data_IF_227743762171
#
_entry.id   IF_227743762171
#
_cell.length_a   1.000
_cell.length_b   1.000
_cell.length_c   1.000
_cell.angle_alpha   90.00
_cell.angle_beta   90.00
_cell.angle_gamma   90.00
#
_symmetry.space_group_name_H-M   'P 1'
#
loop_
_entity.id
_entity.type
_entity.pdbx_description
1 polymer ?
#
# COMPACT_ATOMS: atom_id res chain seq x y z
N UNK A 1 3.53 -12.29 -48.55
CA UNK A 1 2.51 -11.70 -48.06
C UNK A 1 2.25 -12.12 -46.67
N UNK A 2 2.65 -11.23 -45.65
CA UNK A 2 2.57 -11.78 -44.05
C UNK A 2 0.84 -11.71 -44.23
N UNK A 3 0.44 -12.89 -42.89
CA UNK A 3 -0.57 -13.04 -43.02
C UNK A 3 -1.25 -12.16 -41.75
N UNK A 4 -1.99 -10.97 -41.94
CA UNK A 4 -2.54 -10.02 -40.81
C UNK A 4 -3.23 -10.75 -39.70
N UNK A 5 -2.70 -10.34 -38.63
CA UNK A 5 -3.03 -11.28 -37.30
C UNK A 5 -4.93 -10.90 -37.66
N UNK A 6 -5.85 -11.89 -37.45
CA UNK A 6 -6.64 -12.38 -36.71
C UNK A 6 -7.15 -11.04 -35.10
N UNK A 7 -7.60 -10.33 -35.39
CA UNK A 7 -8.30 -9.80 -34.23
C UNK A 7 -9.03 -10.44 -33.10
N UNK A 8 -7.95 -10.75 -32.01
CA UNK A 8 -8.71 -11.43 -31.14
C UNK A 8 -10.00 -10.84 -30.61
N UNK A 9 -11.34 -11.99 -30.96
CA UNK A 9 -12.68 -11.28 -30.80
C UNK A 9 -12.95 -11.06 -29.53
N UNK A 10 -12.29 -11.42 -28.35
CA UNK A 10 -12.59 -11.13 -27.40
C UNK A 10 -11.62 -9.82 -27.19
N UNK A 11 -10.60 -9.47 -27.46
CA UNK A 11 -10.01 -8.73 -27.35
C UNK A 11 -10.96 -6.76 -27.31
N UNK A 12 -11.67 -6.92 -28.97
CA UNK A 12 -12.64 -6.23 -29.53
C UNK A 12 -13.96 -6.23 -28.71
N UNK A 13 -14.27 -6.85 -28.23
CA UNK A 13 -15.63 -7.04 -27.33
C UNK A 13 -15.20 -6.06 -26.15
N UNK A 14 -13.77 -6.09 -25.32
CA UNK A 14 -13.47 -6.11 -24.07
C UNK A 14 -13.59 -4.06 -24.41
N UNK A 15 -12.46 -3.82 -25.71
CA UNK A 15 -12.33 -2.85 -26.26
C UNK A 15 -13.94 -1.50 -26.54
N UNK A 16 -14.74 -2.28 -27.01
CA UNK A 16 -16.35 -2.01 -27.18
C UNK A 16 -16.97 -1.71 -26.22
N UNK A 17 -16.82 -2.23 -25.09
CA UNK A 17 -17.38 -2.43 -23.65
C UNK A 17 -16.65 -1.21 -22.58
N UNK A 18 -15.43 -1.01 -22.78
CA UNK A 18 -14.50 -0.22 -22.26
C UNK A 18 -15.16 1.28 -22.77
N UNK A 19 -15.56 1.70 -24.26
CA UNK A 19 -16.06 2.82 -24.83
C UNK A 19 -17.53 3.32 -24.08
N UNK A 20 -18.24 2.00 -24.11
CA UNK A 20 -19.45 2.58 -23.01
C UNK A 20 -19.21 3.12 -21.96
N UNK A 21 -18.66 2.44 -21.35
CA UNK A 21 -18.36 2.69 -19.33
C UNK A 21 -17.43 3.83 -19.01
N UNK A 22 -16.06 4.45 -19.97
CA UNK A 22 -15.38 5.50 -20.11
C UNK A 22 -16.27 6.61 -19.61
N UNK A 23 -15.70 7.11 -18.39
CA UNK A 23 -15.87 8.14 -17.66
C UNK A 23 -14.75 9.50 -17.16
N UNK A 24 -14.75 10.66 -17.86
CA UNK A 24 -13.53 11.60 -16.86
C UNK A 24 -13.60 12.00 -15.51
N UNK A 25 -12.17 12.05 -14.43
CA UNK A 25 -12.73 12.04 -13.36
C UNK A 25 -11.92 13.64 -13.95
N UNK A 26 -12.08 14.53 -12.27
CA UNK A 26 -12.05 15.66 -12.28
C UNK A 26 -10.66 16.69 -13.01
N UNK A 27 -9.68 15.52 -12.65
CA UNK A 27 -8.54 15.89 -12.93
C UNK A 27 -8.22 15.43 -14.34
N UNK A 28 -8.91 14.89 -15.12
CA UNK A 28 -9.46 14.71 -16.81
C UNK A 28 -8.92 12.95 -17.06
N UNK A 29 -8.58 12.72 -16.21
CA UNK A 29 -8.11 11.01 -16.22
C UNK A 29 -9.26 10.11 -16.92
N UNK A 30 -9.02 9.71 -17.94
CA UNK A 30 -10.11 8.45 -18.45
C UNK A 30 -10.16 7.25 -17.75
N UNK A 31 -11.22 6.51 -16.95
CA UNK A 31 -11.26 5.90 -16.05
C UNK A 31 -12.50 4.92 -17.07
N UNK A 32 -12.44 3.38 -16.90
CA UNK A 32 -13.35 2.78 -17.39
C UNK A 32 -13.18 1.39 -16.26
N UNK A 33 -14.49 1.20 -15.77
CA UNK A 33 -14.62 0.36 -14.95
C UNK A 33 -15.76 -0.77 -15.85
N UNK A 34 -15.69 -1.95 -15.36
CA UNK A 34 -16.89 -2.94 -15.62
C UNK A 34 -17.39 -2.62 -14.39
N UNK A 35 -19.44 -2.16 -14.58
CA UNK A 35 -20.46 -1.79 -13.93
C UNK A 35 -21.01 -3.75 -14.11
N UNK A 36 -21.58 -3.75 -12.75
CA UNK A 36 -22.55 -5.46 -13.21
C UNK A 36 -23.96 -4.84 -12.17
N UNK A 37 -24.85 -4.92 -12.96
CA UNK A 37 -26.05 -4.28 -12.45
C UNK A 37 -27.02 -5.53 -13.12
N UNK A 38 -27.75 -5.46 -11.36
CA UNK A 38 -28.87 -7.03 -11.00
C UNK A 38 -30.13 -5.86 -10.74
N UNK A 39 -30.98 -6.94 -11.58
CA UNK A 39 -32.21 -5.55 -11.99
C UNK A 39 -33.59 -6.77 -12.10
N UNK A 40 -34.66 -6.39 -12.24
CA UNK A 40 -35.86 -7.35 -12.12
C UNK A 40 -36.78 -6.58 -12.46
N UNK A 41 -38.14 -6.97 -13.06
CA UNK A 41 -39.38 -6.43 -13.24
C UNK A 41 -40.00 -6.43 -11.90
N UNK A 42 -40.68 -5.18 -11.57
CA UNK A 42 -41.32 -4.38 -10.32
C UNK A 42 -42.53 -6.20 -10.12
N UNK A 43 -42.24 -6.07 -8.59
CA UNK A 43 -43.07 -7.85 -8.50
C UNK A 43 -44.25 -6.81 -7.33
N UNK A 44 -45.13 -7.48 -7.39
CA UNK A 44 -46.05 -7.26 -6.44
C UNK A 44 -46.02 -6.92 -5.07
N UNK A 45 -46.42 -6.55 -3.93
CA UNK A 45 -45.92 -6.22 -2.53
C UNK A 45 -46.67 -7.30 -1.68
N UNK A 46 -47.72 -7.82 -2.47
CA UNK A 46 -48.11 -9.18 -1.93
C UNK A 46 -48.49 -9.81 -3.09
N UNK A 47 -48.02 -11.36 -2.86
CA UNK A 47 -48.64 -12.60 -3.91
C UNK A 47 -50.29 -12.54 -3.78
N UNK A 48 -50.77 -11.62 -4.74
CA UNK A 48 -52.45 -12.15 -5.72
C UNK A 48 -52.44 -13.67 -5.76
N UNK A 49 -53.55 -14.27 -5.33
CA UNK A 49 -54.15 -15.85 -6.31
C UNK A 49 -54.05 -15.19 -7.71
N UNK A 50 -53.76 -15.72 -8.60
CA UNK A 50 -53.89 -15.89 -9.76
C UNK A 50 -55.31 -16.29 -10.02
N UNK A 51 -56.15 -16.05 -11.42
CA UNK A 51 -57.20 -16.74 -11.31
C UNK A 51 -57.61 -18.11 -11.24
N UNK A 52 -56.63 -18.95 -10.88
CA UNK A 52 -56.68 -20.01 -11.09
C UNK A 52 -56.61 -20.54 -9.46
N UNK A 53 -56.47 -19.70 -8.26
CA UNK A 53 -56.29 -19.56 -6.85
C UNK A 53 -55.25 -19.41 -6.37
N UNK A 54 -53.83 -20.21 -7.65
CA UNK A 54 -53.18 -20.99 -7.25
C UNK A 54 -51.73 -19.37 -6.63
N UNK A 55 -51.54 -19.13 -5.34
CA UNK A 55 -50.67 -18.15 -5.19
C UNK A 55 -49.18 -18.34 -5.47
N UNK A 56 -48.68 -17.70 -6.74
CA UNK A 56 -47.19 -18.03 -7.09
C UNK A 56 -45.99 -17.47 -5.98
N UNK A 57 -45.04 -18.54 -5.92
CA UNK A 57 -43.92 -17.51 -5.40
C UNK A 57 -43.12 -16.27 -5.73
N UNK A 58 -43.74 -15.82 -7.06
CA UNK A 58 -42.80 -15.53 -8.02
C UNK A 58 -43.82 -14.20 -8.01
N UNK A 59 -44.53 -13.90 -7.99
CA UNK A 59 -45.70 -12.91 -8.04
C UNK A 59 -45.41 -12.00 -9.48
N UNK A 60 -46.73 -11.90 -9.84
CA UNK A 60 -47.00 -11.06 -11.36
C UNK A 60 -47.84 -9.92 -11.25
N UNK A 61 -46.68 -8.83 -11.82
CA UNK A 61 -47.50 -7.32 -12.06
C UNK A 61 -47.75 -7.19 -13.68
N UNK A 62 -49.18 -6.79 -14.04
CA UNK A 62 -49.21 -6.95 -15.59
C UNK A 62 -48.75 -5.90 -15.51
N UNK A 63 -48.94 -4.44 -14.67
CA UNK A 63 -48.73 -3.51 -15.47
C UNK A 63 -47.42 -3.23 -15.17
N UNK A 64 -46.72 -3.60 -14.42
CA UNK A 64 -45.09 -3.40 -14.58
C UNK A 64 -44.73 -4.04 -15.74
N UNK A 65 -44.72 -5.46 -16.35
CA UNK A 65 -44.50 -6.03 -17.12
C UNK A 65 -45.19 -5.47 -18.20
N UNK A 66 -46.04 -5.10 -18.75
CA UNK A 66 -46.46 -3.82 -20.12
C UNK A 66 -45.66 -3.01 -19.99
N UNK A 67 -45.55 -2.41 -18.88
CA UNK A 67 -44.85 -0.99 -18.84
C UNK A 67 -43.22 -0.98 -19.21
N UNK A 68 -42.76 -2.13 -18.60
CA UNK A 68 -41.47 -2.68 -18.98
C UNK A 68 -41.44 -2.79 -20.66
N UNK A 69 -42.54 -3.68 -21.27
CA UNK A 69 -42.57 -4.14 -23.02
C UNK A 69 -42.65 -3.08 -23.63
N UNK A 70 -44.12 -2.07 -23.42
CA UNK A 70 -44.51 -1.42 -24.07
C UNK A 70 -43.85 0.22 -24.05
N UNK A 71 -43.56 0.62 -23.64
CA UNK A 71 -42.43 1.68 -23.10
C UNK A 71 -40.86 1.65 -23.94
N UNK A 72 -40.82 2.36 -24.73
CA UNK A 72 -39.48 2.29 -24.68
C UNK A 72 -39.00 3.50 -24.94
N UNK A 73 -37.50 3.95 -24.79
CA UNK A 73 -36.48 5.13 -24.93
C UNK A 73 -36.01 5.45 -26.03
N UNK A 74 -36.14 6.34 -25.83
CA UNK A 74 -35.16 7.70 -27.28
C UNK A 74 -33.77 7.63 -26.56
N UNK A 75 -33.02 6.83 -27.60
CA UNK A 75 -31.45 7.62 -27.30
C UNK A 75 -31.32 9.15 -27.41
N UNK A 76 -30.99 10.12 -27.14
CA UNK A 76 -30.46 11.67 -27.41
C UNK A 76 -29.24 11.77 -27.98
N UNK A 77 -28.24 11.02 -27.90
CA UNK A 77 -26.76 11.26 -28.08
C UNK A 77 -26.54 11.67 -29.49
N UNK A 78 -27.40 11.42 -30.52
CA UNK A 78 -26.58 11.46 -32.08
C UNK A 78 -27.57 12.54 -32.87
N UNK A 79 -26.61 13.21 -32.89
CA UNK A 79 -26.75 14.31 -34.12
C UNK A 79 -27.85 14.48 -35.16
N UNK A 80 -28.13 12.98 -35.35
CA UNK A 80 -29.27 11.97 -36.24
C UNK A 80 -30.09 12.35 -35.35
N UNK A 81 -31.35 12.62 -35.41
CA UNK A 81 -32.79 12.19 -34.61
C UNK A 81 -33.19 10.63 -35.05
N UNK A 82 -32.68 9.92 -35.37
CA UNK A 82 -33.19 8.71 -35.49
C UNK A 82 -33.63 8.37 -33.96
N UNK A 83 -34.67 7.93 -33.62
CA UNK A 83 -35.21 7.35 -32.60
C UNK A 83 -34.66 5.95 -32.61
N UNK A 84 -33.73 5.93 -32.35
CA UNK A 84 -33.37 4.36 -31.57
C UNK A 84 -33.76 3.77 -31.03
N UNK A 85 -34.64 2.60 -30.69
CA UNK A 85 -35.28 2.21 -29.64
C UNK A 85 -34.81 1.62 -28.78
N UNK A 86 -34.56 1.68 -27.65
CA UNK A 86 -33.94 1.17 -26.34
C UNK A 86 -34.62 0.14 -25.90
N UNK A 87 -34.08 -0.97 -26.30
CA UNK A 87 -34.87 -2.20 -25.48
C UNK A 87 -34.88 -1.92 -23.87
N UNK A 88 -35.77 -2.64 -23.10
CA UNK A 88 -35.87 -2.40 -21.64
C UNK A 88 -34.83 -2.81 -20.78
N UNK A 89 -34.27 -4.07 -21.40
CA UNK A 89 -33.06 -4.44 -20.51
C UNK A 89 -31.64 -3.68 -20.36
N UNK A 90 -31.85 -2.73 -21.75
CA UNK A 90 -30.37 -1.74 -21.26
C UNK A 90 -30.63 -0.48 -21.22
N UNK A 91 -31.72 -0.52 -21.08
CA UNK A 91 -31.87 0.97 -19.89
C UNK A 91 -31.52 0.99 -18.66
N UNK A 92 -31.15 0.02 -17.42
CA UNK A 92 -30.94 0.48 -16.46
C UNK A 92 -29.47 0.31 -16.57
N UNK A 93 -28.66 -0.25 -17.80
CA UNK A 93 -27.26 0.34 -18.37
C UNK A 93 -26.90 1.15 -18.33
N UNK A 94 -27.58 2.24 -19.35
CA UNK A 94 -27.91 3.25 -19.50
C UNK A 94 -27.77 4.26 -18.68
N UNK A 95 -28.99 4.06 -17.46
CA UNK A 95 -28.79 5.39 -16.73
C UNK A 95 -27.78 4.88 -15.73
N UNK A 96 -27.29 4.04 -15.34
CA UNK A 96 -26.07 3.73 -14.51
C UNK A 96 -24.88 4.31 -15.05
N UNK A 97 -24.77 4.25 -16.18
CA UNK A 97 -23.84 4.60 -17.15
C UNK A 97 -23.39 5.99 -17.17
N UNK A 98 -24.73 6.74 -17.00
CA UNK A 98 -24.42 8.09 -16.88
C UNK A 98 -24.64 8.47 -15.86
N UNK A 99 -24.78 8.08 -15.02
CA UNK A 99 -24.78 8.77 -13.35
C UNK A 99 -23.47 8.19 -12.92
N UNK A 100 -22.72 7.32 -13.39
CA UNK A 100 -21.13 7.13 -13.36
C UNK A 100 -20.67 8.29 -14.01
N UNK A 101 -20.57 8.43 -15.12
CA UNK A 101 -20.34 9.58 -15.88
C UNK A 101 -20.35 10.77 -14.97
N UNK A 102 -21.74 11.10 -14.26
CA UNK A 102 -21.82 12.15 -13.65
C UNK A 102 -20.72 12.48 -12.04
N UNK A 103 -20.82 11.33 -11.59
CA UNK A 103 -19.98 11.38 -10.11
C UNK A 103 -18.62 11.53 -10.31
N UNK A 104 -18.25 10.24 -11.61
CA UNK A 104 -16.75 10.23 -11.58
C UNK A 104 -16.24 11.26 -11.77
N UNK A 105 -16.40 12.56 -12.22
CA UNK A 105 -16.20 13.95 -12.67
C UNK A 105 -16.18 14.75 -11.16
N UNK A 106 -16.66 14.12 -10.06
CA UNK A 106 -16.82 14.97 -8.64
C UNK A 106 -15.61 14.43 -7.88
N UNK A 107 -14.44 13.57 -8.24
CA UNK A 107 -13.60 12.80 -7.77
C UNK A 107 -11.92 12.84 -8.52
N UNK A 108 -11.30 13.30 -8.22
CA UNK A 108 -9.57 13.06 -8.60
C UNK A 108 -9.37 11.51 -8.25
N UNK A 109 -8.01 11.16 -9.46
CA UNK A 109 -8.17 9.51 -9.75
C UNK A 109 -7.65 9.58 -8.34
N UNK A 110 -6.65 10.16 -7.23
CA UNK A 110 -5.67 9.91 -6.09
C UNK A 110 -7.05 9.35 -5.33
N UNK A 111 -8.38 10.00 -5.23
CA UNK A 111 -9.49 10.06 -4.37
C UNK A 111 -10.25 8.80 -4.57
N UNK A 112 -10.16 8.50 -5.78
CA UNK A 112 -10.68 6.79 -6.10
C UNK A 112 -10.22 5.61 -5.09
N UNK A 113 -8.70 5.89 -4.54
CA UNK A 113 -8.34 4.93 -4.45
C UNK A 113 -7.71 5.17 -2.65
N UNK A 114 -7.30 6.39 -2.13
CA UNK A 114 -6.78 6.58 -1.44
C UNK A 114 -8.06 6.77 0.14
N UNK A 115 -8.33 6.28 0.54
CA UNK A 115 -9.01 6.38 2.15
C UNK A 115 -9.16 7.59 2.67
N UNK A 116 -9.13 8.59 2.60
CA UNK A 116 -9.55 9.51 3.37
C UNK A 116 -10.05 9.93 4.81
N UNK A 117 -11.46 9.10 4.48
CA UNK A 117 -12.17 9.34 5.96
C UNK A 117 -12.82 7.88 5.77
N UNK A 118 -11.98 7.14 5.75
CA UNK A 118 -12.45 5.20 5.82
C UNK A 118 -13.84 4.49 4.61
N UNK A 119 -14.12 5.65 4.07
CA UNK A 119 -14.76 5.04 2.72
C UNK A 119 -13.90 5.38 1.52
N UNK A 120 -13.48 4.59 0.25
CA UNK A 120 -12.81 4.71 -0.63
C UNK A 120 -13.65 5.39 -1.70
N UNK A 121 -13.45 6.28 -2.62
CA UNK A 121 -13.90 7.10 -3.26
C UNK A 121 -15.09 6.45 -4.60
N UNK A 122 -14.52 5.06 -4.59
CA UNK A 122 -15.12 3.82 -5.76
C UNK A 122 -16.15 3.93 -4.51
N UNK A 123 -15.91 3.13 -3.47
CA UNK A 123 -17.02 2.68 -2.72
C UNK A 123 -18.34 3.65 -2.43
N UNK A 124 -17.61 4.99 -2.53
CA UNK A 124 -18.78 6.39 -2.03
C UNK A 124 -19.72 6.24 -3.78
N UNK A 125 -18.75 5.99 -4.48
CA UNK A 125 -19.91 6.03 -5.69
C UNK A 125 -20.78 5.12 -5.86
N UNK A 126 -20.26 4.20 -5.65
CA UNK A 126 -21.09 2.81 -5.42
C UNK A 126 -22.39 2.81 -4.66
N UNK A 127 -22.46 3.63 -3.53
CA UNK A 127 -23.46 3.88 -2.32
C UNK A 127 -24.64 4.80 -3.48
N UNK A 128 -23.78 5.70 -3.54
CA UNK A 128 -24.48 6.59 -4.43
C UNK A 128 -25.18 6.59 -5.56
N UNK A 129 -24.60 5.33 -5.87
CA UNK A 129 -25.56 4.98 -7.42
C UNK A 129 -26.41 4.09 -7.28
N UNK A 130 -26.15 3.25 -5.63
CA UNK A 130 -27.20 2.25 -5.09
C UNK A 130 -28.31 3.46 -5.19
N UNK A 131 -27.91 4.06 -4.41
CA UNK A 131 -29.12 4.89 -3.80
C UNK A 131 -29.63 5.84 -4.94
N UNK A 132 -29.32 6.65 -5.71
CA UNK A 132 -29.97 7.10 -6.76
C UNK A 132 -30.83 6.50 -7.43
N UNK A 133 -30.27 5.00 -7.61
CA UNK A 133 -31.00 3.71 -8.61
C UNK A 133 -32.45 3.19 -8.00
N UNK A 134 -32.59 2.92 -6.29
CA UNK A 134 -33.42 2.62 -5.54
C UNK A 134 -34.30 3.48 -4.68
N UNK A 135 -33.72 4.79 -4.57
CA UNK A 135 -34.10 5.90 -4.08
C UNK A 135 -35.06 6.75 -4.49
N UNK A 136 -36.44 7.55 -4.13
CA UNK A 136 -36.91 8.31 -4.91
C UNK A 136 -36.07 10.04 -4.64
N UNK A 137 -35.45 9.87 -3.18
CA UNK A 137 -34.79 11.63 -2.27
C UNK A 137 -33.53 10.47 -2.07
N UNK A 138 -32.36 11.51 -2.28
CA UNK A 138 -30.85 11.09 -2.61
C UNK A 138 -30.37 12.53 -2.04
N UNK A 139 -29.82 11.83 -0.82
CA UNK A 139 -28.52 13.25 -0.56
C UNK A 139 -27.87 13.37 -1.64
N UNK A 140 -27.20 14.71 -1.95
CA UNK A 140 -26.62 15.48 -3.01
C UNK A 140 -25.18 15.01 -2.68
N UNK A 141 -24.40 14.67 -3.48
CA UNK A 141 -22.99 15.12 -3.83
C UNK A 141 -22.45 16.44 -4.27
N UNK A 142 -21.62 16.98 -3.30
CA UNK A 142 -20.96 18.56 -3.51
C UNK A 142 -19.97 18.14 -4.71
N UNK A 143 -19.54 19.26 -5.48
CA UNK A 143 -18.28 19.15 -6.54
C UNK A 143 -17.11 18.81 -6.00
N UNK A 144 -16.66 18.34 -5.07
CA UNK A 144 -15.25 17.47 -4.21
C UNK A 144 -16.13 16.34 -3.84
N UNK A 145 -16.64 15.36 -4.05
CA UNK A 145 -17.50 14.13 -3.91
C UNK A 145 -17.74 13.93 -2.43
N UNK A 146 -18.12 14.45 -1.82
CA UNK A 146 -18.28 14.92 -0.41
C UNK A 146 -19.67 14.95 -0.37
N UNK A 147 -20.27 14.34 0.58
CA UNK A 147 -22.03 13.91 0.80
C UNK A 147 -22.38 15.50 1.72
N UNK A 148 -23.46 16.45 1.17
CA UNK A 148 -23.47 17.95 1.24
C UNK A 148 -24.96 17.94 2.01
N UNK A 149 -25.39 16.84 2.12
CA UNK A 149 -26.97 16.83 3.29
C UNK A 149 -27.88 16.98 2.22
N UNK A 150 -28.01 17.82 1.42
CA UNK A 150 -29.12 18.49 0.47
C UNK A 150 -29.90 16.98 0.12
N UNK A 151 -31.19 17.17 -0.16
CA UNK A 151 -31.71 16.09 -0.77
C UNK A 151 -32.40 16.87 -2.05
N UNK A 152 -32.19 15.62 -3.01
CA UNK A 152 -32.65 15.88 -4.04
C UNK A 152 -33.29 15.09 -4.82
N UNK A 153 -34.48 14.62 -5.93
CA UNK A 153 -34.98 13.82 -6.53
C UNK A 153 -34.08 13.57 -7.33
N UNK A 154 -34.04 11.44 -7.44
CA UNK A 154 -33.50 11.19 -8.45
C UNK A 154 -34.50 10.55 -9.57
N UNK A 155 -34.25 11.48 -10.85
CA UNK A 155 -35.22 11.04 -11.97
C UNK A 155 -34.69 10.09 -12.26
N UNK A 156 -33.84 9.52 -12.68
CA UNK A 156 -33.24 7.79 -12.76
C UNK A 156 -34.53 6.87 -11.85
N UNK A 157 -34.50 7.07 -11.16
CA UNK A 157 -35.03 6.18 -10.14
C UNK A 157 -36.86 6.13 -10.57
N UNK A 158 -37.25 7.45 -10.77
CA UNK A 158 -38.91 7.93 -11.00
C UNK A 158 -38.63 6.78 -12.82
N UNK A 159 -37.45 7.00 -13.44
CA UNK A 159 -37.75 6.58 -15.39
C UNK A 159 -37.98 4.60 -14.75
N UNK A 160 -37.03 4.22 -13.82
CA UNK A 160 -37.58 2.75 -13.69
C UNK A 160 -38.00 2.86 -13.05
N UNK A 161 -39.29 3.34 -12.05
CA UNK A 161 -40.44 3.13 -11.33
C UNK A 161 -41.75 3.33 -12.59
N UNK A 162 -41.50 4.09 -13.78
CA UNK A 162 -42.24 4.58 -14.42
C UNK A 162 -42.58 3.35 -15.61
N UNK A 163 -41.65 2.67 -15.35
CA UNK A 163 -41.02 1.23 -16.65
C UNK A 163 -41.59 -0.04 -16.03
N UNK A 164 -42.07 -0.04 -14.55
CA UNK A 164 -41.67 -1.08 -13.47
C UNK A 164 -40.64 -2.12 -13.36
N UNK A 165 -39.28 -1.30 -13.92
CA UNK A 165 -38.36 -2.20 -13.01
C UNK A 165 -37.94 -2.05 -12.26
N UNK A 166 -37.40 -2.27 -11.05
CA UNK A 166 -36.19 -2.15 -10.11
C UNK A 166 -35.03 -3.09 -9.65
N UNK A 167 -34.25 -2.01 -9.46
CA UNK A 167 -33.00 -2.05 -9.61
C UNK A 167 -32.42 -2.73 -8.31
N UNK A 168 -31.94 -3.91 -8.06
CA UNK A 168 -31.89 -4.54 -7.07
C UNK A 168 -30.17 -4.47 -6.60
N UNK A 169 -29.08 -4.12 -7.39
CA UNK A 169 -27.55 -4.32 -6.73
C UNK A 169 -27.01 -3.56 -8.37
N UNK A 170 -26.35 -2.22 -7.92
CA UNK A 170 -25.25 -2.07 -8.62
C UNK A 170 -23.83 -2.23 -8.20
N UNK A 171 -23.06 -2.52 -8.42
CA UNK A 171 -21.87 -3.08 -8.49
C UNK A 171 -20.37 -2.32 -9.53
N UNK A 172 -19.45 -1.96 -8.79
CA UNK A 172 -17.99 -1.55 -9.47
C UNK A 172 -16.88 -2.77 -9.85
N UNK A 173 -16.60 -2.83 -10.45
CA UNK A 173 -15.46 -3.79 -10.73
C UNK A 173 -14.11 -3.59 -11.54
N UNK A 174 -13.26 -4.39 -11.60
CA UNK A 174 -12.42 -3.75 -12.69
C UNK A 174 -12.09 -2.23 -13.21
N UNK A 175 -11.86 -1.69 -12.46
CA UNK A 175 -11.23 -0.18 -12.77
C UNK A 175 -10.12 -0.31 -13.70
N UNK A 176 -10.31 -0.02 -14.91
CA UNK A 176 -9.40 0.18 -15.97
C UNK A 176 -9.22 1.49 -16.13
N UNK A 177 -7.65 1.87 -16.54
CA UNK A 177 -6.83 3.12 -17.67
C UNK A 177 -6.49 3.14 -18.77
N UNK A 178 -6.64 4.44 -19.74
CA UNK A 178 -5.51 4.17 -20.91
C UNK A 178 -4.37 3.93 -20.37
N UNK A 179 -3.68 3.33 -21.51
CA UNK A 179 -2.53 2.27 -20.78
C UNK A 179 -0.86 3.44 -20.96
N UNK A 180 -1.46 4.25 -21.63
CA UNK A 180 -0.06 5.30 -21.56
C UNK A 180 -0.03 6.56 -20.32
N UNK A 181 -1.34 6.16 -19.20
CA UNK A 181 -1.04 6.79 -18.11
C UNK A 181 -0.38 5.50 -17.04
N UNK A 182 -0.56 4.14 -17.36
CA UNK A 182 -0.15 2.95 -16.34
C UNK A 182 1.50 3.32 -16.55
N UNK A 183 1.89 3.28 -17.43
CA UNK A 183 3.17 3.03 -18.12
C UNK A 183 3.80 4.46 -17.80
N UNK A 184 3.08 5.85 -17.39
CA UNK A 184 4.03 7.14 -16.93
C UNK A 184 3.93 6.75 -15.29
N UNK A 185 3.19 5.86 -14.61
CA UNK A 185 3.07 6.08 -13.13
C UNK A 185 3.65 4.93 -12.79
N UNK A 186 3.84 3.87 -13.46
CA UNK A 186 5.38 2.77 -13.18
C UNK A 186 6.47 3.32 -13.60
N UNK A 187 6.71 4.47 -14.54
CA UNK A 187 8.07 5.24 -14.87
C UNK A 187 8.16 6.00 -12.93
N UNK A 188 7.22 6.63 -13.09
CA UNK A 188 7.55 7.89 -12.50
C UNK A 188 7.52 6.47 -10.53
N UNK A 189 7.06 5.85 -10.03
CA UNK A 189 7.14 5.14 -9.26
C UNK A 189 8.47 4.56 -8.83
N UNK A 190 8.91 3.61 -10.27
CA UNK A 190 10.18 2.97 -10.03
C UNK A 190 11.40 3.88 -9.76
N UNK A 191 11.33 5.75 -10.53
CA UNK A 191 12.01 6.49 -10.23
C UNK A 191 12.01 7.10 -8.84
N UNK A 192 11.11 7.11 -8.09
CA UNK A 192 11.17 8.03 -6.88
C UNK A 192 11.35 6.53 -5.71
N UNK A 193 11.30 5.08 -5.90
CA UNK A 193 11.27 4.57 -5.24
C UNK A 193 12.97 3.94 -5.23
N UNK A 194 13.94 4.20 -6.39
CA UNK A 194 14.93 4.09 -6.71
C UNK A 194 16.07 5.34 -5.94
N UNK A 195 15.29 6.61 -6.16
CA UNK A 195 15.60 7.94 -5.05
C UNK A 195 15.43 7.47 -3.68
N UNK A 196 14.19 7.17 -3.28
CA UNK A 196 14.37 6.38 -1.35
C UNK A 196 15.32 5.67 -1.31
N UNK A 197 15.65 4.31 -2.49
CA UNK A 197 16.44 3.41 -1.78
C UNK A 197 17.83 3.68 -1.85
N UNK A 198 18.12 4.92 -2.48
CA UNK A 198 19.79 5.32 -2.57
C UNK A 198 19.63 6.32 -1.25
N UNK A 199 18.89 7.03 -1.31
CA UNK A 199 18.69 8.12 0.26
C UNK A 199 18.77 7.46 1.48
N UNK A 200 18.16 6.25 1.93
CA UNK A 200 18.11 5.29 3.01
C UNK A 200 19.14 4.62 2.92
N UNK A 201 20.52 4.23 2.09
CA UNK A 201 21.26 3.49 1.83
C UNK A 201 22.62 4.76 2.76
N UNK A 202 22.55 5.79 2.01
CA UNK A 202 23.07 6.74 2.30
C UNK A 202 23.07 6.93 4.11
N UNK A 203 21.80 7.03 4.34
CA UNK A 203 21.18 7.32 6.00
C UNK A 203 21.39 6.14 6.71
N UNK A 204 21.74 4.97 6.29
CA UNK A 204 22.38 3.86 7.13
C UNK A 204 23.86 3.69 7.60
N UNK A 205 24.73 4.04 6.14
CA UNK A 205 25.68 4.07 5.92
C UNK A 205 26.37 5.42 6.90
N UNK A 206 25.71 6.32 7.02
CA UNK A 206 25.73 7.51 7.89
C UNK A 206 25.88 7.23 9.55
N UNK A 207 24.50 6.18 9.75
CA UNK A 207 24.52 5.61 11.20
C UNK A 207 25.21 4.50 11.53
N UNK A 208 26.20 3.56 10.54
CA UNK A 208 27.18 2.91 10.83
C UNK A 208 28.45 4.13 10.86
N UNK A 209 28.60 4.80 10.20
CA UNK A 209 29.63 5.24 10.89
C UNK A 209 30.16 6.27 12.23
N UNK A 210 28.78 6.94 12.04
CA UNK A 210 28.25 7.26 13.70
C UNK A 210 28.75 6.05 14.62
N UNK A 211 28.32 5.04 14.81
CA UNK A 211 27.98 3.89 15.59
C UNK A 211 29.38 2.95 15.52
N UNK A 212 30.13 2.68 14.66
CA UNK A 212 31.68 2.44 14.40
C UNK A 212 32.73 3.56 14.98
N UNK A 213 32.04 4.88 15.35
CA UNK A 213 33.19 5.56 15.72
C UNK A 213 32.67 5.48 17.57
N UNK A 214 31.49 5.55 17.58
CA UNK A 214 30.96 5.71 19.53
C UNK A 214 31.71 4.06 20.14
N UNK A 215 31.22 3.16 19.09
CA UNK A 215 31.92 1.83 19.33
C UNK A 215 33.88 1.84 19.79
N UNK A 216 34.10 2.48 18.51
CA UNK A 216 35.43 2.35 19.30
C UNK A 216 35.86 3.49 20.41
N UNK A 217 35.49 4.01 20.51
CA UNK A 217 35.14 5.21 21.52
C UNK A 217 35.06 5.00 22.90
N UNK A 218 33.90 3.91 23.25
CA UNK A 218 33.57 3.08 24.34
C UNK A 218 34.77 1.69 24.31
N UNK A 219 35.23 1.16 23.23
CA UNK A 219 35.90 0.18 23.78
C UNK A 219 37.13 1.21 24.04
N UNK A 220 38.09 2.17 23.31
CA UNK A 220 39.08 2.89 23.97
C UNK A 220 38.56 3.29 25.56
N UNK A 221 37.63 3.85 25.99
CA UNK A 221 37.29 3.54 27.40
C UNK A 221 37.41 2.34 28.06
N UNK A 222 36.50 1.48 27.42
CA UNK A 222 36.79 -0.12 28.36
C UNK A 222 38.37 -0.46 28.38
N UNK A 223 38.82 -0.20 27.62
CA UNK A 223 40.84 -0.32 27.34
C UNK A 223 41.07 0.11 28.26
N UNK A 224 41.03 1.88 28.56
CA UNK A 224 41.54 2.46 29.69
C UNK A 224 41.37 2.19 31.06
N UNK A 225 39.65 1.91 31.03
CA UNK A 225 39.29 1.54 32.56
C UNK A 225 40.38 -0.19 33.08
N UNK A 226 40.22 -1.10 32.12
CA UNK A 226 41.01 -2.11 32.46
C UNK A 226 42.18 -1.85 32.52
N UNK A 227 43.20 -1.49 31.33
CA UNK A 227 44.32 -1.28 32.15
C UNK A 227 44.73 -0.73 33.46
N UNK A 228 43.67 0.50 34.00
CA UNK A 228 44.00 1.20 35.23
C UNK A 228 43.61 0.60 36.61
N UNK A 229 42.69 -0.59 35.91
CA UNK A 229 42.13 -1.03 37.50
C UNK A 229 42.81 -1.03 38.18
N UNK A 230 44.17 -1.99 38.57
CA UNK A 230 44.93 -2.36 39.45
C UNK A 230 45.60 -0.81 39.68
N UNK A 231 45.62 -0.08 39.24
CA UNK A 231 46.43 1.19 39.92
C UNK A 231 45.64 2.52 40.60
N UNK A 232 44.00 1.94 41.37
CA UNK A 232 43.29 3.13 41.14
C UNK A 232 43.66 2.88 42.99
N UNK A 233 43.99 1.64 43.42
CA UNK A 233 43.77 1.38 44.96
C UNK A 233 45.38 1.95 45.56
N UNK A 234 44.89 2.88 45.96
CA UNK A 234 45.92 4.22 46.64
C UNK A 234 46.62 3.65 47.66
N UNK A 235 47.30 2.56 47.76
CA UNK A 235 48.07 2.03 48.68
C UNK A 235 49.31 0.91 48.46
N UNK A 236 49.89 0.77 46.86
CA UNK A 236 50.52 0.20 46.37
C UNK A 236 52.23 0.51 46.80
N UNK A 237 53.28 -0.01 47.43
CA UNK A 237 54.13 0.68 47.67
C UNK A 237 55.20 0.61 45.94
N UNK A 238 56.00 1.56 45.84
CA UNK A 238 56.92 1.76 44.42
C UNK A 238 57.12 0.36 43.87
N UNK A 239 56.48 -0.14 42.92
CA UNK A 239 57.02 -1.16 42.04
C UNK A 239 58.20 -0.88 40.94
N UNK A 240 58.81 -2.20 40.66
CA UNK A 240 59.81 -2.45 40.04
C UNK A 240 59.46 -1.93 38.31
N UNK A 241 59.99 -1.26 37.42
CA UNK A 241 59.93 -0.85 36.08
C UNK A 241 58.25 -1.92 35.53
N UNK A 242 59.34 -3.13 35.10
CA UNK A 242 59.11 -4.39 34.98
C UNK A 242 57.37 -5.12 35.73
N UNK A 243 57.33 -4.75 36.46
CA UNK A 243 56.18 -5.43 37.78
C UNK A 243 55.23 -4.30 37.51
N UNK A 244 55.26 -3.26 37.38
CA UNK A 244 54.37 -2.06 36.63
C UNK A 244 54.00 -2.66 35.56
N UNK A 245 54.82 -2.98 34.43
CA UNK A 245 53.86 -3.60 33.02
C UNK A 245 53.29 -4.31 33.67
N UNK A 246 53.65 -5.44 33.63
CA UNK A 246 52.76 -6.66 34.11
C UNK A 246 51.60 -6.46 34.30
N UNK A 247 51.74 -5.87 36.23
CA UNK A 247 50.25 -5.27 36.45
C UNK A 247 49.36 -4.82 35.32
N UNK A 248 49.56 -3.63 34.25
CA UNK A 248 49.08 -3.23 33.40
C UNK A 248 48.45 -4.25 32.55
N UNK A 249 49.23 -4.95 32.18
CA UNK A 249 49.00 -5.54 31.10
C UNK A 249 47.64 -7.11 31.77
N UNK A 250 47.90 -7.99 32.49
CA UNK A 250 47.50 -9.12 32.99
C UNK A 250 45.94 -8.88 33.13
N UNK A 251 45.18 -7.34 33.56
CA UNK A 251 43.69 -7.55 33.47
C UNK A 251 43.29 -7.35 32.25
N UNK A 252 44.06 -7.04 31.40
CA UNK A 252 43.77 -6.91 29.70
C UNK A 252 43.58 -8.56 29.36
N UNK A 253 44.43 -9.21 29.69
CA UNK A 253 44.93 -10.68 29.09
C UNK A 253 43.44 -11.25 29.77
N UNK A 254 43.03 -11.21 30.79
CA UNK A 254 42.10 -11.28 31.82
C UNK A 254 40.55 -11.51 30.66
N UNK A 255 40.46 -9.93 30.47
CA UNK A 255 38.97 -9.76 29.56
C UNK A 255 39.29 -9.96 28.36
N UNK A 256 40.07 -9.97 27.23
CA UNK A 256 40.26 -10.43 26.18
C UNK A 256 40.09 -12.14 26.43
N UNK A 257 40.91 -13.27 27.67
CA UNK A 257 40.21 -14.38 27.02
C UNK A 257 38.79 -14.72 27.82
N UNK A 258 38.06 -13.93 28.74
CA UNK A 258 36.80 -13.62 28.36
C UNK A 258 36.07 -13.62 26.99
N UNK A 259 36.59 -12.56 26.30
CA UNK A 259 35.85 -11.81 24.94
C UNK A 259 36.16 -12.93 23.95
N UNK A 260 37.24 -13.47 24.12
CA UNK A 260 37.85 -14.24 23.07
C UNK A 260 37.00 -15.69 22.56
N UNK A 261 36.08 -16.06 24.14
CA UNK A 261 35.43 -17.46 24.16
C UNK A 261 34.18 -16.82 23.01
N UNK A 262 33.80 -15.86 22.64
CA UNK A 262 32.50 -15.60 21.45
C UNK A 262 33.50 -15.15 20.02
N UNK A 263 34.52 -14.70 20.05
CA UNK A 263 35.08 -14.32 18.65
C UNK A 263 36.57 -15.42 18.19
N UNK A 264 36.69 -15.56 17.14
CA UNK A 264 38.01 -16.59 17.24
C UNK A 264 39.02 -14.92 16.43
N UNK A 265 38.74 -14.07 16.36
CA UNK A 265 39.45 -12.93 15.78
C UNK A 265 40.33 -12.41 16.61
N UNK A 266 40.33 -12.68 18.08
CA UNK A 266 41.01 -12.46 19.27
C UNK A 266 42.04 -13.30 19.65
N UNK A 267 42.05 -14.46 19.03
CA UNK A 267 43.41 -15.51 19.25
C UNK A 267 44.45 -15.25 19.34
N UNK A 268 44.52 -14.31 18.31
CA UNK A 268 46.68 -13.63 17.67
C UNK A 268 46.82 -12.51 18.40
N UNK A 269 45.19 -11.72 18.95
CA UNK A 269 45.70 -10.59 19.96
C UNK A 269 46.40 -11.70 21.54
N UNK A 270 45.91 -12.51 21.97
CA UNK A 270 45.99 -13.59 23.21
C UNK A 270 47.80 -13.50 23.01
N UNK A 271 47.99 -14.26 21.94
CA UNK A 271 49.21 -14.99 21.65
C UNK A 271 50.27 -13.68 22.02
N UNK A 272 50.21 -12.61 21.43
CA UNK A 272 51.23 -11.74 21.13
C UNK A 272 51.19 -10.76 22.71
N UNK A 273 49.97 -11.08 23.29
CA UNK A 273 49.98 -10.33 24.75
C UNK A 273 50.68 -11.59 25.99
N UNK A 274 50.64 -12.98 25.34
CA UNK A 274 51.62 -13.92 26.08
C UNK A 274 52.83 -13.86 25.47
N UNK A 275 53.55 -13.28 25.05
CA UNK A 275 54.98 -13.66 24.04
C UNK A 275 55.39 -12.57 24.54
N UNK A 276 54.97 -11.01 25.02
CA UNK A 276 55.15 -9.73 25.85
C UNK A 276 55.46 -10.27 27.03
N UNK A 277 53.97 -10.87 27.37
CA UNK A 277 54.59 -11.25 29.33
C UNK A 277 55.69 -12.20 29.51
N UNK A 278 55.80 -12.88 28.63
CA UNK A 278 57.07 -13.76 29.21
C UNK A 278 58.24 -13.10 28.55
N UNK A 279 58.18 -12.09 27.80
CA UNK A 279 59.49 -11.88 27.50
C UNK A 279 59.81 -10.75 28.72
N UNK A 280 59.18 -9.88 29.53
CA UNK A 280 58.81 -9.06 30.63
C UNK A 280 59.26 -9.54 31.79
N UNK A 281 59.27 -11.79 31.98
CA UNK A 281 59.65 -12.14 32.88
C UNK A 281 60.95 -12.40 32.92
N UNK A 282 61.57 -12.94 31.30
CA UNK A 282 62.52 -13.03 31.18
C UNK A 282 63.78 -11.85 31.45
N UNK A 283 63.39 -10.43 31.20
CA UNK A 283 63.89 -9.34 30.96
C UNK A 283 64.00 -9.05 32.52
N UNK A 284 63.21 -9.30 33.87
CA UNK A 284 63.04 -9.02 35.35
C UNK A 284 64.15 -9.97 35.48
N UNK A 285 64.51 -11.11 35.35
CA UNK A 285 65.52 -12.17 35.53
C UNK A 285 66.49 -11.60 35.64
N UNK A 286 66.78 -11.18 33.94
CA UNK A 286 68.30 -10.99 33.56
C UNK A 286 68.66 -9.53 34.55
N UNK A 287 67.83 -8.30 34.82
CA UNK A 287 68.11 -7.77 35.76
C UNK A 287 68.65 -8.16 37.15
N UNK A 288 68.06 -9.12 37.62
CA UNK A 288 68.07 -9.38 39.08
C UNK A 288 69.13 -10.01 39.18
N UNK A 289 69.91 -10.86 37.96
CA UNK A 289 71.23 -11.85 37.81
C UNK A 289 72.20 -10.42 37.91
N UNK A 290 72.20 -9.10 37.04
CA UNK A 290 72.71 -8.11 36.88
C UNK A 290 73.24 -7.66 38.17
N UNK A 291 72.35 -7.52 39.06
CA UNK A 291 72.46 -6.82 40.31
C UNK A 291 72.96 -8.08 41.08
N UNK A 292 72.84 -8.74 41.36
CA UNK A 292 73.69 -9.96 42.04
C UNK A 292 75.12 -9.76 41.80
N UNK A 293 75.43 -10.08 40.92
CA UNK A 293 77.13 -10.02 40.38
C UNK A 293 77.94 -8.39 40.23
N UNK A 294 77.31 -7.64 41.13
CA UNK A 294 77.69 -6.37 41.14
C UNK A 294 77.44 -5.80 42.64
N UNK A 295 77.11 -6.89 43.54
CA UNK A 295 77.68 -6.84 44.56
C UNK A 295 78.85 -6.90 45.45
N UNK A 296 79.81 -6.37 45.77
CA UNK A 296 80.96 -7.10 46.22
C UNK A 296 81.07 -7.28 47.06
#
# INVERSE_FOLDING_TARGET
>A
MNPSPFPNSKLYNEDKRRLETVGLTRDGFEVSPTISIKYSVKRPQKNQASESGVTSWYGYDPSAVRNAITREVIKLEKLNNKQDRMEWNKLPAHLVVNAWREYIRKFKLEDLFNPKDEENGLQIIEEMLNKRMKQQIINTLDDTGRKTGERSESLEYLQLKLRGIEVMEVRIHNVMYEPGMEEQYIKQWSGEWLKNAKKEEEQIGEQERIYAKLARMSAAKNFARLATRDFNSSTQPPRDEYATLEALIQPLKEALLLESRTSNDMEMEIKKLEDISKWLLVSRLDQAQKQEQNKP
#
